data_IF_792890598279
#
_entry.id   IF_792890598279
#
_cell.length_a   1.000
_cell.length_b   1.000
_cell.length_c   1.000
_cell.angle_alpha   90.00
_cell.angle_beta   90.00
_cell.angle_gamma   90.00
#
_symmetry.space_group_name_H-M   'P 1'
#
loop_
_entity.id
_entity.type
_entity.pdbx_description
1 polymer ?
#
# COMPACT_ATOMS: atom_id res chain seq x y z
N UNK A 1 4.56 14.08 -10.18
CA UNK A 1 4.02 13.72 -11.56
C UNK A 1 4.29 12.19 -11.90
N UNK A 2 5.76 12.19 -12.61
CA UNK A 2 6.49 10.75 -13.39
C UNK A 2 6.04 9.30 -11.70
N UNK A 3 6.45 9.44 -10.68
CA UNK A 3 6.20 8.73 -9.84
C UNK A 3 4.69 8.51 -9.36
N UNK A 4 3.94 9.54 -9.62
CA UNK A 4 2.61 9.50 -9.30
C UNK A 4 1.24 8.43 -10.30
N UNK A 5 2.26 9.05 -11.64
CA UNK A 5 1.89 7.72 -12.97
C UNK A 5 2.15 6.35 -13.04
N UNK A 6 3.64 6.29 -12.43
CA UNK A 6 3.63 4.82 -12.47
C UNK A 6 3.32 3.97 -11.20
N UNK A 7 3.22 4.44 -10.60
CA UNK A 7 2.29 3.84 -9.10
C UNK A 7 0.25 4.01 -10.07
N UNK A 8 -0.24 4.58 -10.76
CA UNK A 8 -1.29 3.97 -10.98
C UNK A 8 -0.92 3.09 -12.35
N UNK A 9 -0.16 3.08 -12.96
CA UNK A 9 0.49 1.82 -13.82
C UNK A 9 0.77 0.67 -13.01
N UNK A 10 1.45 0.75 -11.79
CA UNK A 10 1.68 -0.84 -11.00
C UNK A 10 0.30 -0.87 -10.43
N UNK A 11 -0.57 0.01 -9.49
CA UNK A 11 -1.77 -0.57 -9.74
C UNK A 11 -2.60 -0.89 -10.27
N UNK A 12 -2.82 -0.52 -11.83
CA UNK A 12 -3.50 -0.89 -13.28
C UNK A 12 -3.21 -2.74 -13.29
N UNK A 13 -1.86 -2.95 -13.17
CA UNK A 13 -1.54 -3.98 -13.92
C UNK A 13 -0.16 -4.61 -13.61
N UNK A 14 0.58 -3.82 -12.38
CA UNK A 14 1.79 -4.71 -11.68
C UNK A 14 3.47 -3.77 -12.97
N UNK A 15 4.08 -3.94 -12.04
CA UNK A 15 5.47 -3.80 -11.91
C UNK A 15 5.72 -4.46 -13.21
N UNK A 16 5.98 -5.92 -13.59
CA UNK A 16 6.21 -6.71 -14.77
C UNK A 16 5.51 -6.44 -16.00
N UNK A 17 4.18 -5.93 -15.82
CA UNK A 17 3.72 -5.68 -17.19
C UNK A 17 3.37 -4.75 -17.51
N UNK A 18 4.61 -3.20 -16.59
CA UNK A 18 4.74 -1.89 -16.83
C UNK A 18 5.94 -1.63 -17.61
N UNK A 19 6.01 -1.42 -18.50
CA UNK A 19 7.12 -1.01 -19.32
C UNK A 19 7.96 0.88 -18.76
N UNK A 20 9.06 0.94 -18.66
CA UNK A 20 9.78 2.60 -18.74
C UNK A 20 8.69 3.49 -19.90
N UNK A 21 8.94 2.76 -20.83
CA UNK A 21 7.93 3.50 -22.12
C UNK A 21 6.50 3.84 -21.82
N UNK A 22 6.01 2.33 -21.12
CA UNK A 22 5.18 3.25 -20.76
C UNK A 22 4.54 4.31 -19.56
N UNK A 23 5.41 4.06 -18.48
CA UNK A 23 5.48 5.12 -17.78
C UNK A 23 5.61 6.60 -18.56
N UNK A 24 6.68 6.90 -19.20
CA UNK A 24 7.20 8.20 -20.15
C UNK A 24 5.78 8.27 -20.73
N UNK A 25 5.19 7.66 -21.62
CA UNK A 25 4.11 7.87 -22.27
C UNK A 25 2.90 8.77 -21.41
N UNK A 26 2.38 7.84 -20.56
CA UNK A 26 1.75 8.26 -19.48
C UNK A 26 1.96 9.71 -18.36
N UNK A 27 2.69 10.29 -18.23
CA UNK A 27 3.63 10.96 -17.92
C UNK A 27 4.18 11.75 -18.59
N UNK A 28 3.85 11.86 -20.06
CA UNK A 28 3.82 12.87 -21.51
C UNK A 28 5.44 13.43 -21.04
N UNK A 29 6.78 12.46 -21.05
CA UNK A 29 8.00 12.31 -20.92
C UNK A 29 8.88 11.74 -21.83
N UNK A 30 10.04 12.01 -22.23
CA UNK A 30 11.04 11.35 -22.73
C UNK A 30 11.20 10.33 -21.88
N UNK A 31 11.62 9.02 -22.24
CA UNK A 31 11.73 8.06 -21.48
C UNK A 31 13.44 8.06 -21.02
N UNK A 32 14.24 8.70 -21.97
CA UNK A 32 15.86 8.62 -21.70
C UNK A 32 15.61 9.65 -20.05
N UNK A 33 14.53 10.83 -19.95
CA UNK A 33 14.83 11.41 -18.95
C UNK A 33 14.48 10.56 -17.35
N UNK A 34 13.61 9.31 -17.84
CA UNK A 34 13.24 8.52 -16.69
C UNK A 34 14.85 7.14 -15.87
N UNK A 35 15.21 7.01 -17.19
CA UNK A 35 16.32 6.58 -17.35
C UNK A 35 17.73 7.02 -16.71
N UNK A 36 17.83 8.77 -16.63
CA UNK A 36 18.77 9.51 -16.29
C UNK A 36 18.51 9.43 -14.37
N UNK A 37 17.14 9.76 -14.36
CA UNK A 37 16.98 10.30 -13.46
C UNK A 37 16.32 9.70 -12.13
N UNK A 38 15.81 8.39 -12.76
CA UNK A 38 15.48 6.95 -11.52
C UNK A 38 16.44 6.20 -11.91
N UNK A 39 16.98 5.67 -13.24
CA UNK A 39 17.34 4.23 -13.51
C UNK A 39 16.64 3.22 -13.99
N UNK A 40 16.89 1.89 -13.51
CA UNK A 40 16.18 1.11 -14.04
C UNK A 40 15.13 0.44 -13.40
N UNK A 41 14.57 -0.82 -14.44
CA UNK A 41 13.24 -0.80 -13.23
C UNK A 41 13.01 -1.35 -12.15
N UNK A 42 14.18 -2.00 -11.35
CA UNK A 42 14.23 -1.56 -9.77
C UNK A 42 14.06 -0.17 -9.97
N UNK A 43 15.11 0.60 -9.54
CA UNK A 43 15.06 1.50 -8.82
C UNK A 43 13.77 2.26 -9.43
N UNK A 44 12.84 2.33 -10.33
CA UNK A 44 11.72 3.09 -10.41
C UNK A 44 10.80 2.43 -9.54
N UNK A 45 10.61 1.00 -9.11
CA UNK A 45 9.91 -0.07 -8.48
C UNK A 45 10.12 0.90 -6.90
N UNK A 46 11.37 0.58 -6.72
CA UNK A 46 11.57 1.40 -4.86
C UNK A 46 11.25 2.63 -5.44
N UNK A 47 11.46 3.52 -6.02
CA UNK A 47 11.17 5.19 -5.93
C UNK A 47 9.72 5.36 -5.81
N UNK A 48 8.65 4.02 -6.88
CA UNK A 48 7.37 4.43 -6.28
C UNK A 48 6.79 3.94 -5.07
N UNK A 49 7.44 2.48 -4.41
CA UNK A 49 7.03 2.55 -3.15
C UNK A 49 6.98 3.08 -1.72
N UNK A 50 8.42 4.11 -2.16
CA UNK A 50 9.09 5.04 -1.25
C UNK A 50 7.41 6.63 -1.29
N UNK A 51 7.62 6.86 -2.85
CA UNK A 51 6.75 7.57 -2.97
C UNK A 51 5.21 7.57 -2.64
N UNK A 52 4.70 5.97 -2.20
CA UNK A 52 3.41 6.05 -2.11
C UNK A 52 3.34 5.98 -0.59
N UNK A 53 4.45 5.82 0.23
CA UNK A 53 4.67 5.43 1.29
C UNK A 53 5.32 6.78 2.28
N UNK A 54 5.32 7.97 1.49
CA UNK A 54 5.72 9.34 2.14
C UNK A 54 4.10 9.85 1.83
N UNK A 55 3.37 9.95 0.50
CA UNK A 55 1.74 10.26 0.21
C UNK A 55 1.25 9.73 1.18
N UNK A 56 1.45 8.75 2.15
CA UNK A 56 0.30 8.06 2.83
C UNK A 56 0.50 8.70 4.30
N UNK A 57 2.07 8.98 4.55
CA UNK A 57 2.26 9.22 5.63
C UNK A 57 1.66 10.84 5.70
N UNK A 58 2.04 12.08 4.74
CA UNK A 58 1.99 13.20 4.58
C UNK A 58 0.09 13.22 4.88
N UNK A 59 -0.17 12.82 4.08
CA UNK A 59 -2.18 12.27 4.45
C UNK A 59 -2.33 12.21 6.19
N UNK A 60 -1.75 11.46 6.39
CA UNK A 60 -2.03 11.06 7.63
C UNK A 60 -1.30 12.07 8.97
N UNK A 61 -0.06 12.75 8.78
CA UNK A 61 0.29 14.09 9.39
C UNK A 61 -0.55 15.29 8.89
N UNK A 62 -1.04 15.43 8.16
CA UNK A 62 -2.05 16.70 7.42
C UNK A 62 -3.46 16.51 8.28
N UNK A 63 -3.76 15.01 8.84
CA UNK A 63 -5.26 14.75 9.08
C UNK A 63 -6.25 15.09 8.17
N UNK A 64 -5.75 14.37 6.87
CA UNK A 64 -6.59 14.35 5.69
C UNK A 64 -7.54 13.73 6.46
N UNK A 65 -9.32 13.62 5.45
CA UNK A 65 -10.19 13.02 5.54
C UNK A 65 -10.08 11.41 5.51
N UNK A 66 -10.71 10.51 6.50
CA UNK A 66 -10.24 9.30 6.90
C UNK A 66 -10.41 7.91 5.52
N UNK A 67 -11.55 8.73 4.43
CA UNK A 67 -11.91 7.86 3.32
C UNK A 67 -10.47 8.26 2.27
N UNK A 68 -10.14 9.36 2.27
CA UNK A 68 -8.69 9.74 1.39
C UNK A 68 -7.73 9.23 2.04
N UNK A 69 -7.11 9.11 2.93
CA UNK A 69 -6.11 8.17 3.65
C UNK A 69 -6.68 6.66 3.32
N UNK A 70 -7.73 6.02 3.49
CA UNK A 70 -7.71 4.68 2.97
C UNK A 70 -7.95 4.74 1.60
N UNK A 71 -8.12 5.50 0.50
CA UNK A 71 -7.93 5.22 -0.70
C UNK A 71 -6.20 5.35 -1.35
N UNK A 72 -5.63 6.25 -0.46
CA UNK A 72 -4.23 6.11 -0.53
C UNK A 72 -3.40 5.21 -0.12
N UNK A 73 -3.89 4.38 1.10
CA UNK A 73 -3.48 3.24 1.29
C UNK A 73 -3.69 1.89 0.59
N UNK A 74 -4.86 2.51 0.35
CA UNK A 74 -5.34 1.29 -0.72
C UNK A 74 -4.68 1.01 -1.90
N UNK A 75 -4.33 2.37 -2.36
CA UNK A 75 -3.19 2.30 -3.96
C UNK A 75 -2.16 1.70 -3.19
N UNK A 76 -1.55 2.48 -2.27
CA UNK A 76 0.19 1.55 -1.45
C UNK A 76 -0.01 0.26 -1.72
N UNK A 77 -1.03 -0.42 -0.93
CA UNK A 77 -0.89 -2.00 -0.65
C UNK A 77 -1.49 -2.64 -2.17
N UNK A 78 -2.25 -2.15 -2.94
CA UNK A 78 -2.45 -3.00 -4.24
C UNK A 78 -1.29 -2.45 -4.78
N UNK A 79 -0.06 -1.78 -5.09
CA UNK A 79 1.00 -1.93 -5.89
C UNK A 79 2.23 -3.01 -4.82
N UNK A 80 2.54 -3.13 -3.64
CA UNK A 80 2.83 -4.14 -2.68
C UNK A 80 2.50 -5.14 -3.19
N UNK A 81 1.33 -5.35 -3.00
CA UNK A 81 0.89 -6.90 -3.39
C UNK A 81 1.39 -7.38 -4.82
N UNK A 82 1.08 -6.46 -5.92
CA UNK A 82 1.34 -6.87 -6.97
C UNK A 82 3.15 -6.85 -7.15
N UNK A 83 3.96 -6.20 -6.50
CA UNK A 83 4.87 -6.18 -6.64
C UNK A 83 5.84 -7.50 -6.22
N UNK A 84 5.05 -7.93 -5.19
CA UNK A 84 5.29 -8.79 -4.43
C UNK A 84 5.33 -10.21 -5.92
N UNK A 85 4.38 -9.96 -5.92
CA UNK A 85 3.35 -11.35 -7.22
C UNK A 85 4.22 -11.55 -8.22
N UNK A 86 5.06 -10.31 -8.48
CA UNK A 86 6.05 -10.32 -9.54
C UNK A 86 7.11 -10.62 -9.60
N UNK A 87 7.15 -10.84 -7.97
CA UNK A 87 8.85 -11.60 -7.86
C UNK A 87 9.73 -10.58 -7.24
N UNK A 88 9.23 -9.50 -7.06
CA UNK A 88 10.07 -8.38 -6.28
C UNK A 88 10.17 -8.54 -4.58
N UNK A 89 11.57 -8.39 -4.43
CA UNK A 89 11.73 -8.70 -2.75
C UNK A 89 11.48 -7.08 -2.37
N UNK A 90 10.20 -6.94 -1.95
CA UNK A 90 9.69 -5.46 -1.30
C UNK A 90 10.33 -4.95 -0.20
N UNK A 91 10.88 -6.52 0.41
CA UNK A 91 11.69 -6.24 2.24
C UNK A 91 12.90 -5.28 1.66
N UNK A 92 13.84 -5.89 0.12
CA UNK A 92 14.62 -5.35 0.15
C UNK A 92 14.97 -4.08 -0.34
N UNK A 93 13.55 -3.49 -1.01
CA UNK A 93 13.56 -2.36 -2.04
C UNK A 93 12.99 -1.06 -1.42
N UNK A 94 12.30 -1.45 -0.03
CA UNK A 94 11.43 -0.56 0.75
C UNK A 94 12.05 -0.46 1.52
N UNK A 95 13.32 0.36 2.00
CA UNK A 95 14.21 0.59 3.24
C UNK A 95 13.12 0.79 4.55
N UNK A 96 11.98 1.54 4.37
CA UNK A 96 11.50 2.16 5.77
C UNK A 96 10.12 1.98 5.37
N UNK A 97 9.18 1.66 6.26
CA UNK A 97 7.70 1.34 6.66
C UNK A 97 7.29 2.54 7.51
N UNK A 98 6.95 3.87 6.84
CA UNK A 98 6.72 4.82 8.06
C UNK A 98 5.16 4.76 8.75
N UNK A 99 4.17 4.07 7.55
CA UNK A 99 3.11 3.97 7.72
C UNK A 99 2.55 2.56 8.89
N UNK A 100 3.89 1.58 8.85
CA UNK A 100 3.54 0.27 9.80
C UNK A 100 4.05 0.42 11.17
N UNK A 101 5.34 1.45 11.21
CA UNK A 101 5.59 2.13 12.59
C UNK A 101 5.01 3.17 12.83
N UNK A 102 4.05 3.79 12.31
CA UNK A 102 2.65 4.81 13.07
C UNK A 102 1.59 3.57 13.73
N UNK A 103 1.25 2.59 13.19
CA UNK A 103 0.17 1.54 13.71
C UNK A 103 1.03 0.76 14.69
N UNK A 104 2.04 0.68 14.70
CA UNK A 104 2.88 0.06 15.74
C UNK A 104 2.59 0.90 16.63
N UNK A 105 3.55 1.96 16.98
CA UNK A 105 3.46 3.01 17.92
C UNK A 105 1.51 3.28 18.69
N UNK A 106 0.92 3.24 17.45
CA UNK A 106 -0.29 3.07 17.86
C UNK A 106 -1.05 1.88 18.87
N UNK A 107 -0.47 0.89 18.27
CA UNK A 107 -0.84 -0.55 19.08
C UNK A 107 -0.03 -0.65 20.54
N UNK A 108 1.51 0.31 20.49
CA UNK A 108 2.15 0.02 22.46
C UNK A 108 1.32 1.26 22.84
N UNK A 109 0.30 1.88 22.61
CA UNK A 109 -0.65 2.45 23.31
C UNK A 109 -1.84 2.08 23.86
N UNK A 110 -1.95 0.76 23.36
CA UNK A 110 -2.92 -0.55 24.20
C UNK A 110 -2.17 -1.82 24.80
N UNK A 111 -1.18 -1.61 24.79
CA UNK A 111 -0.37 -2.85 25.64
C UNK A 111 1.32 -2.54 25.19
N UNK A 112 1.70 -2.69 26.59
CA UNK A 112 3.23 -2.56 27.52
C UNK A 112 4.50 -3.54 26.77
N UNK A 113 4.04 -4.48 25.97
CA UNK A 113 4.49 -5.64 25.64
C UNK A 113 4.53 -4.96 23.88
N UNK A 114 6.18 -4.94 23.65
CA UNK A 114 6.35 -4.02 22.31
C UNK A 114 6.42 -5.53 20.76
N UNK A 115 6.57 -7.07 21.27
CA UNK A 115 6.52 -8.07 20.61
C UNK A 115 4.53 -8.00 20.21
N UNK A 116 3.81 -7.87 21.17
CA UNK A 116 2.48 -7.84 21.08
C UNK A 116 2.11 -6.99 19.72
N UNK A 117 2.30 -5.57 20.20
CA UNK A 117 1.90 -4.77 19.66
C UNK A 117 2.63 -5.08 17.91
N UNK A 118 3.61 -5.41 17.55
CA UNK A 118 4.07 -5.51 16.63
C UNK A 118 3.24 -6.49 15.69
N UNK A 119 3.06 -7.77 16.68
CA UNK A 119 2.21 -8.62 16.17
C UNK A 119 0.53 -8.44 15.58
N UNK A 120 -0.03 -7.81 16.96
CA UNK A 120 -1.37 -7.13 16.62
C UNK A 120 -1.49 -6.58 15.11
N UNK A 121 -0.47 -5.38 15.01
CA UNK A 121 -0.65 -4.74 14.25
C UNK A 121 -0.39 -5.44 12.58
N UNK A 122 0.58 -6.73 12.99
CA UNK A 122 0.70 -7.40 11.50
C UNK A 122 -0.29 -8.31 11.04
N UNK A 123 -1.03 -9.15 12.11
CA UNK A 123 -2.28 -9.67 12.17
C UNK A 123 -3.39 -8.68 11.64
N UNK A 124 -3.42 -7.12 12.02
CA UNK A 124 -4.90 -6.09 11.18
C UNK A 124 -4.34 -5.98 9.75
N UNK A 125 -2.89 -6.06 9.55
CA UNK A 125 -2.87 -5.56 8.06
C UNK A 125 -2.62 -6.97 7.42
N UNK A 126 -2.68 -8.30 7.77
CA UNK A 126 -3.04 -9.25 7.06
C UNK A 126 -4.50 -9.40 6.59
N UNK A 127 -5.29 -9.14 7.77
CA UNK A 127 -6.30 -9.05 7.53
C UNK A 127 -6.99 -8.40 6.62
N UNK A 128 -6.59 -6.98 6.61
CA UNK A 128 -7.29 -5.97 5.70
C UNK A 128 -6.56 -6.18 4.21
N UNK A 129 -5.26 -6.90 3.95
CA UNK A 129 -4.69 -7.00 2.76
C UNK A 129 -5.57 -7.96 2.16
N UNK A 130 -6.21 -9.17 2.94
CA UNK A 130 -6.99 -11.16 2.85
C UNK A 130 -7.90 -10.50 2.37
N UNK A 131 -8.55 -9.43 2.67
CA UNK A 131 -10.06 -8.94 2.19
C UNK A 131 -9.61 -8.43 0.99
N UNK A 132 -8.40 -7.60 0.52
CA UNK A 132 -8.48 -6.48 -0.48
C UNK A 132 -8.06 -7.84 -1.36
N UNK A 133 -7.47 -8.93 -1.54
CA UNK A 133 -7.59 -10.04 -2.59
C UNK A 133 -8.02 -11.14 -2.30
N UNK A 134 -8.92 -11.28 -2.00
CA UNK A 134 -9.93 -12.43 -1.40
C UNK A 134 -11.02 -11.72 -1.87
N UNK A 135 -11.33 -10.46 -1.28
CA UNK A 135 -13.08 -9.90 -1.04
C UNK A 135 -14.05 -10.02 -2.58
N UNK A 136 -13.19 -9.88 -3.64
CA UNK A 136 -14.26 -9.71 -4.73
C UNK A 136 -14.52 -11.16 -4.79
N UNK A 137 -14.06 -12.00 -4.59
CA UNK A 137 -14.33 -13.53 -4.75
C UNK A 137 -15.49 -14.01 -3.65
N UNK A 138 -15.24 -13.55 -2.11
CA UNK A 138 -15.78 -13.79 -0.89
C UNK A 138 -17.26 -13.29 -1.02
N UNK A 139 -17.55 -11.73 -1.87
CA UNK A 139 -18.68 -11.49 -1.57
C UNK A 139 -19.03 -12.42 -2.51
N UNK A 140 -19.14 -12.66 -3.83
CA UNK A 140 -19.59 -13.50 -4.62
C UNK A 140 -20.26 -14.85 -4.03
N UNK A 141 -18.82 -15.51 -2.94
CA UNK A 141 -18.88 -16.66 -2.59
C UNK A 141 -19.73 -16.52 -1.43
N UNK A 142 -20.17 -15.78 -0.95
CA UNK A 142 -20.94 -15.57 0.15
C UNK A 142 -22.17 -15.08 -0.05
N UNK A 143 -22.73 -14.63 -1.32
CA UNK A 143 -24.19 -14.26 -1.55
C UNK A 143 -24.23 -12.75 -1.49
N UNK A 144 -23.04 -12.27 -0.85
CA UNK A 144 -23.24 -10.34 -0.70
C UNK A 144 -23.34 -9.34 -1.75
N UNK A 145 -24.63 -8.86 -1.59
CA UNK A 145 -24.74 -8.44 -2.56
C UNK A 145 -23.99 -6.63 -3.22
N UNK A 146 -23.57 -6.48 -4.32
CA UNK A 146 -22.67 -5.49 -4.45
C UNK A 146 -23.08 -3.87 -3.88
N UNK A 147 -24.49 -3.62 -3.67
CA UNK A 147 -24.59 -2.54 -2.93
C UNK A 147 -24.49 -2.26 -1.46
N UNK A 148 -24.60 -3.25 -1.04
CA UNK A 148 -23.76 -3.59 0.33
C UNK A 148 -22.58 -3.03 0.95
N UNK A 149 -22.45 -2.24 1.43
CA UNK A 149 -21.11 -1.52 1.64
C UNK A 149 -21.04 -2.06 2.79
N UNK A 150 -19.17 -2.73 2.56
CA UNK A 150 -18.60 -3.22 3.54
C UNK A 150 -17.86 -2.15 4.58
N UNK A 151 -18.18 -1.85 5.90
CA UNK A 151 -17.34 -0.77 6.48
C UNK A 151 -16.21 -1.07 6.83
N UNK A 152 -15.37 -0.11 5.98
CA UNK A 152 -14.02 -0.37 6.59
C UNK A 152 -13.70 -0.46 7.63
N UNK A 153 -13.00 -1.39 7.93
CA UNK A 153 -12.38 -2.06 9.38
C UNK A 153 -11.45 -0.65 10.26
N UNK A 154 -11.87 -0.19 10.77
CA UNK A 154 -10.86 0.57 11.48
C UNK A 154 -9.42 -0.28 12.05
N UNK A 155 -8.60 0.09 11.83
CA UNK A 155 -7.29 -0.65 12.09
C UNK A 155 -6.77 -0.63 13.26
N UNK A 156 -6.84 0.81 13.54
CA UNK A 156 -6.99 0.93 15.51
C UNK A 156 -7.89 -0.01 15.99
N UNK A 157 -8.67 0.04 15.66
CA UNK A 157 -10.11 -0.61 16.42
C UNK A 157 -9.55 -2.30 16.26
N UNK A 158 -9.34 -2.87 15.71
CA UNK A 158 -8.79 -3.91 15.25
C UNK A 158 -7.39 -4.44 16.01
N UNK A 159 -6.70 -3.59 15.53
CA UNK A 159 -5.26 -3.36 16.73
C UNK A 159 -5.84 -3.33 18.29
N UNK A 160 -6.48 -2.81 18.68
CA UNK A 160 -7.03 -2.76 20.14
C UNK A 160 -7.77 -3.87 20.25
N UNK A 161 -8.41 -4.88 19.55
CA UNK A 161 -8.73 -5.97 19.83
C UNK A 161 -8.48 -6.84 19.77
N UNK A 162 -6.86 -7.32 19.52
CA UNK A 162 -5.90 -8.07 19.53
C UNK A 162 -4.90 -7.81 20.52
N UNK A 163 -4.41 -6.70 21.31
CA UNK A 163 -4.36 -6.19 22.10
C UNK A 163 -4.83 -6.49 23.14
N UNK A 164 -5.95 -6.20 23.25
CA UNK A 164 -6.41 -6.82 24.76
C UNK A 164 -6.86 -7.81 25.44
#
# INVERSE_FOLDING_TARGET
MVLAHAADLFAERGPAATSLRDIAARSNINQGLIFRHIGNKEAVVAAVLEYLADDLAEAQRSGAPRDEILARAQRSWTVIARTQWDGYDVGRLQQRFPNIETLIATAGRYTDDEPTARLATADALAMQLGWHVFGPFLRIAAGIPDDVPRPVPDITDTIRRLTS
#
